data_IF_157644431600
#
_entry.id   IF_157644431600
#
_cell.length_a   1.000
_cell.length_b   1.000
_cell.length_c   1.000
_cell.angle_alpha   90.00
_cell.angle_beta   90.00
_cell.angle_gamma   90.00
#
_symmetry.space_group_name_H-M   'P 1'
#
loop_
_entity.id
_entity.type
_entity.pdbx_description
1 polymer ?
#
# COMPACT_ATOMS: atom_id res chain seq x y z
N UNK A 1 -22.37 -82.91 60.42
CA UNK A 1 -23.13 -82.13 60.25
C UNK A 1 -23.02 -80.54 60.75
N UNK A 2 -21.99 -79.77 59.95
CA UNK A 2 -21.33 -79.17 60.27
C UNK A 2 -21.74 -77.67 59.48
N UNK A 3 -22.42 -76.47 60.23
CA UNK A 3 -22.38 -75.43 59.52
C UNK A 3 -20.98 -74.31 59.52
N UNK A 4 -20.92 -74.57 58.57
CA UNK A 4 -19.45 -73.25 58.01
C UNK A 4 -20.25 -71.55 58.02
N UNK A 5 -20.28 -70.93 59.25
CA UNK A 5 -19.87 -69.60 59.11
C UNK A 5 -19.36 -68.36 58.03
N UNK A 6 -20.30 -67.67 57.51
CA UNK A 6 -19.10 -66.58 56.31
C UNK A 6 -18.82 -66.18 57.05
N UNK A 7 -17.57 -65.21 56.42
CA UNK A 7 -17.02 -64.09 57.33
C UNK A 7 -17.38 -63.30 56.26
N UNK A 8 -17.70 -62.31 56.64
CA UNK A 8 -18.05 -61.12 55.26
C UNK A 8 -17.05 -60.10 55.48
N UNK A 9 -16.17 -59.57 54.81
CA UNK A 9 -15.09 -58.76 54.54
C UNK A 9 -15.28 -57.70 53.93
N UNK A 10 -15.33 -56.58 54.91
CA UNK A 10 -15.74 -55.11 54.26
C UNK A 10 -14.52 -55.06 53.70
N UNK A 11 -14.30 -54.81 52.10
CA UNK A 11 -13.59 -53.49 51.35
C UNK A 11 -13.68 -52.41 51.75
N UNK A 12 -12.61 -51.81 52.63
CA UNK A 12 -12.49 -50.33 52.63
C UNK A 12 -11.90 -49.79 51.43
N UNK A 13 -12.97 -49.09 50.80
CA UNK A 13 -12.71 -48.07 49.33
C UNK A 13 -11.37 -47.15 50.06
N UNK A 14 -10.38 -47.06 49.34
CA UNK A 14 -9.29 -45.85 49.63
C UNK A 14 -9.68 -45.40 48.23
N UNK A 15 -10.26 -44.11 48.32
CA UNK A 15 -10.72 -42.76 47.97
C UNK A 15 -9.02 -42.19 47.32
N UNK A 16 -8.86 -42.57 46.40
CA UNK A 16 -7.31 -41.43 45.88
C UNK A 16 -8.34 -40.05 45.31
N UNK A 17 -7.68 -38.64 45.64
CA UNK A 17 -8.12 -38.08 44.99
C UNK A 17 -7.58 -37.70 43.79
N UNK A 18 -7.78 -37.37 42.77
CA UNK A 18 -7.15 -37.52 41.49
C UNK A 18 -7.44 -35.72 40.94
N UNK A 19 -6.01 -35.21 41.90
CA UNK A 19 -5.68 -33.61 41.50
C UNK A 19 -5.67 -33.70 39.87
N UNK A 20 -6.50 -32.98 39.09
CA UNK A 20 -6.58 -32.73 38.00
C UNK A 20 -5.86 -31.14 37.64
N UNK A 21 -4.66 -31.33 37.26
CA UNK A 21 -3.68 -30.57 36.56
C UNK A 21 -4.15 -29.46 35.64
N UNK A 22 -5.27 -28.61 35.03
CA UNK A 22 -5.49 -27.97 34.10
C UNK A 22 -3.86 -27.34 34.03
N UNK A 23 -3.40 -27.99 32.86
CA UNK A 23 -2.65 -27.22 31.97
C UNK A 23 -3.30 -26.08 31.17
N UNK A 24 -3.56 -24.68 31.71
CA UNK A 24 -4.27 -23.83 30.98
C UNK A 24 -2.84 -23.85 29.33
N UNK A 25 -2.86 -24.33 28.34
CA UNK A 25 -1.96 -23.84 27.23
C UNK A 25 -2.89 -22.60 26.77
N UNK A 26 -2.17 -21.39 27.38
CA UNK A 26 -2.12 -19.84 26.90
C UNK A 26 -2.01 -20.00 25.16
N UNK A 27 -2.71 -19.86 24.84
CA UNK A 27 -3.22 -19.72 23.45
C UNK A 27 -2.78 -17.92 23.04
N UNK A 28 -1.40 -17.60 23.29
CA UNK A 28 -1.42 -16.26 23.23
C UNK A 28 -1.77 -15.75 21.35
N UNK A 29 -3.09 -15.68 21.40
CA UNK A 29 -3.97 -14.79 20.11
C UNK A 29 -2.81 -13.49 19.11
N UNK A 30 -2.07 -13.88 18.73
CA UNK A 30 -1.30 -12.99 17.82
C UNK A 30 -2.12 -12.05 17.34
N UNK A 31 -3.06 -11.22 18.10
CA UNK A 31 -3.70 -10.22 17.37
C UNK A 31 -3.39 -9.66 16.47
N UNK A 32 -3.08 -10.21 15.06
CA UNK A 32 -2.49 -10.00 13.69
C UNK A 32 -3.71 -8.54 13.20
N UNK A 33 -2.60 -7.07 13.34
CA UNK A 33 -3.82 -6.08 13.49
C UNK A 33 -4.38 -6.39 11.91
N UNK A 34 -5.67 -6.02 11.97
CA UNK A 34 -5.94 -5.92 10.54
C UNK A 34 -5.36 -5.02 9.73
N UNK A 35 -4.94 -5.52 8.83
CA UNK A 35 -4.22 -5.03 7.49
C UNK A 35 -5.18 -4.20 7.51
N UNK A 36 -4.74 -2.87 7.27
CA UNK A 36 -5.80 -1.53 6.99
C UNK A 36 -6.42 -1.94 5.52
N UNK A 37 -7.13 -1.94 5.41
CA UNK A 37 -7.86 -2.72 3.96
C UNK A 37 -7.49 -0.99 3.01
N UNK A 38 -6.29 -1.31 1.75
CA UNK A 38 -6.26 -0.04 1.16
C UNK A 38 -7.82 -0.02 0.31
N UNK A 39 -7.88 0.69 -0.17
CA UNK A 39 -9.10 1.15 -0.96
C UNK A 39 -8.58 1.27 -2.69
N UNK A 40 -7.50 0.81 -2.48
CA UNK A 40 -7.20 0.71 -4.19
C UNK A 40 -7.81 -0.40 -4.22
N UNK A 41 -7.27 -0.02 -6.15
CA UNK A 41 -8.47 -1.05 -6.74
C UNK A 41 -8.26 -2.53 -6.55
N UNK A 42 -6.99 -2.87 -7.15
CA UNK A 42 -6.31 -3.82 -6.59
C UNK A 42 -6.06 -4.66 -5.18
N UNK A 43 -6.78 -3.86 -4.37
CA UNK A 43 -6.72 -4.41 -2.96
C UNK A 43 -5.17 -3.87 -2.23
N UNK A 44 -4.20 -3.89 -3.15
CA UNK A 44 -2.96 -3.81 -2.60
C UNK A 44 -2.55 -2.46 -1.40
N UNK A 45 -1.65 -2.57 -0.39
CA UNK A 45 -1.48 -1.53 0.62
C UNK A 45 -0.40 -0.27 -0.23
N UNK A 46 0.01 -0.41 -1.36
CA UNK A 46 1.28 0.12 -2.01
C UNK A 46 0.69 0.22 -3.51
N UNK A 47 1.13 1.36 -4.41
CA UNK A 47 1.31 1.15 -5.65
C UNK A 47 2.74 -0.20 -5.96
N UNK A 48 2.02 -1.14 -6.82
CA UNK A 48 2.85 -2.44 -7.44
C UNK A 48 2.92 -2.70 -8.64
N UNK A 49 3.88 -3.79 -9.01
CA UNK A 49 3.77 -4.25 -10.27
C UNK A 49 5.46 -4.97 -10.87
N UNK A 50 5.55 -5.35 -11.54
CA UNK A 50 6.03 -6.46 -12.25
C UNK A 50 6.95 -5.88 -13.13
N UNK A 51 5.89 -5.19 -14.11
CA UNK A 51 5.97 -4.93 -15.86
C UNK A 51 6.08 -3.69 -16.13
N UNK A 52 5.31 -3.51 -16.72
CA UNK A 52 5.26 -1.60 -17.30
C UNK A 52 4.80 -0.98 -16.55
N UNK A 53 5.42 0.64 -16.30
CA UNK A 53 4.69 1.43 -15.40
C UNK A 53 3.23 1.60 -15.75
N UNK A 54 2.65 1.55 -17.39
CA UNK A 54 1.66 1.66 -18.13
C UNK A 54 0.45 0.16 -17.02
N UNK A 55 1.37 -0.68 -16.92
CA UNK A 55 0.84 -1.83 -16.29
C UNK A 55 0.43 -1.91 -15.15
N UNK A 56 1.51 -1.48 -14.54
CA UNK A 56 1.51 -1.06 -12.73
C UNK A 56 0.63 -0.26 -12.17
N UNK A 57 0.46 1.02 -12.90
CA UNK A 57 -0.49 1.68 -12.84
C UNK A 57 -1.91 1.59 -13.36
N UNK A 58 -2.37 0.50 -14.25
CA UNK A 58 -3.65 0.68 -14.72
C UNK A 58 -4.64 0.11 -13.85
N UNK A 59 -4.38 -0.30 -12.74
CA UNK A 59 -5.02 -1.05 -11.89
C UNK A 59 -5.30 -0.01 -10.12
N UNK A 60 -4.35 0.64 -10.41
CA UNK A 60 -3.68 1.69 -8.97
C UNK A 60 -5.10 2.80 -9.12
N UNK A 61 -5.34 3.29 -7.91
CA UNK A 61 -6.25 4.05 -7.55
C UNK A 61 -7.54 3.93 -6.47
N UNK A 62 -8.37 4.34 -5.97
CA UNK A 62 -8.53 5.93 -6.18
C UNK A 62 -8.21 7.02 -5.22
N UNK A 63 -7.37 8.07 -5.49
CA UNK A 63 -7.00 8.98 -4.54
C UNK A 63 -8.05 10.29 -5.14
N UNK A 64 -8.89 10.94 -4.06
CA UNK A 64 -9.87 11.90 -4.23
C UNK A 64 -10.25 12.55 -2.58
N UNK A 65 -11.41 13.37 -2.86
CA UNK A 65 -11.19 14.05 -1.53
C UNK A 65 -12.07 12.91 -0.56
N UNK A 66 -12.84 11.86 -1.11
CA UNK A 66 -13.36 11.07 0.45
C UNK A 66 -12.75 9.40 0.04
N UNK A 67 -11.62 9.01 -1.07
CA UNK A 67 -11.12 7.93 -0.48
C UNK A 67 -10.00 8.15 -0.87
N UNK A 68 -8.70 7.56 0.33
CA UNK A 68 -6.98 8.04 0.44
C UNK A 68 -6.91 9.24 0.51
N UNK A 69 -7.93 10.01 1.43
CA UNK A 69 -7.80 11.53 0.82
C UNK A 69 -5.97 11.98 1.64
N UNK A 70 -5.61 11.06 2.53
CA UNK A 70 -4.38 11.43 3.22
C UNK A 70 -3.45 10.28 2.94
N UNK A 71 -2.62 10.38 1.88
CA UNK A 71 -1.71 9.00 1.62
C UNK A 71 -0.25 9.25 1.13
N UNK A 72 0.67 8.45 0.97
CA UNK A 72 1.84 8.98 0.31
C UNK A 72 1.24 8.45 -1.46
N UNK A 73 0.10 7.77 -1.72
CA UNK A 73 -0.19 7.52 -2.71
C UNK A 73 -0.55 8.87 -3.62
N UNK A 74 -1.62 9.76 -2.54
CA UNK A 74 -2.12 11.11 -2.98
C UNK A 74 -0.61 12.02 -3.00
N UNK A 75 0.33 11.85 -1.98
CA UNK A 75 1.80 12.63 -2.50
C UNK A 75 2.47 12.33 -4.18
N UNK A 76 2.73 11.44 -3.93
CA UNK A 76 3.12 10.47 -5.69
C UNK A 76 2.11 11.00 -6.32
N UNK A 77 0.57 11.47 -7.03
CA UNK A 77 -0.09 12.12 -7.37
C UNK A 77 0.18 13.68 -7.47
N UNK A 78 0.57 14.13 -6.55
CA UNK A 78 0.91 15.35 -6.08
C UNK A 78 1.94 15.68 -7.31
N UNK A 79 2.73 15.46 -6.63
CA UNK A 79 4.48 15.18 -7.42
C UNK A 79 4.26 15.37 -8.91
N UNK A 80 3.50 13.89 -9.78
CA UNK A 80 2.84 13.91 -11.28
C UNK A 80 2.10 15.55 -11.40
N UNK A 81 1.28 15.87 -10.82
CA UNK A 81 0.71 17.69 -10.80
C UNK A 81 1.83 18.46 -10.70
N UNK A 82 2.42 18.51 -10.14
CA UNK A 82 3.22 19.56 -9.52
C UNK A 82 4.52 19.63 -10.47
N UNK A 83 5.27 18.77 -11.31
CA UNK A 83 5.67 18.48 -12.46
C UNK A 83 5.04 18.77 -13.73
N UNK A 84 3.48 18.60 -13.92
CA UNK A 84 2.85 19.11 -15.16
C UNK A 84 2.12 20.18 -14.79
N UNK A 85 2.87 20.89 -13.69
CA UNK A 85 2.68 22.38 -13.82
C UNK A 85 1.36 22.83 -12.81
N UNK A 86 0.30 21.81 -12.42
CA UNK A 86 -1.16 21.94 -12.14
C UNK A 86 -1.16 22.34 -10.59
N UNK A 87 0.00 22.12 -10.19
CA UNK A 87 -0.07 21.88 -8.43
C UNK A 87 1.34 22.80 -8.39
N UNK A 88 1.22 23.57 -7.06
CA UNK A 88 2.32 24.63 -6.39
C UNK A 88 3.48 23.20 -5.66
N UNK A 89 4.60 23.84 -5.44
CA UNK A 89 5.56 22.60 -5.12
C UNK A 89 5.03 22.27 -3.16
N UNK A 90 4.45 23.53 -3.05
CA UNK A 90 3.99 23.35 -1.48
C UNK A 90 2.56 22.82 -1.19
N UNK A 91 1.69 22.06 -1.96
CA UNK A 91 0.70 21.37 -2.45
C UNK A 91 1.26 19.96 -1.97
N UNK A 92 1.90 19.77 -2.48
CA UNK A 92 2.44 18.40 -2.74
C UNK A 92 2.84 18.30 -0.75
N UNK A 93 1.75 17.77 0.10
CA UNK A 93 1.38 17.33 1.39
C UNK A 93 1.06 16.19 1.81
N UNK A 94 0.49 15.23 0.72
CA UNK A 94 -0.21 13.90 0.88
C UNK A 94 -1.70 13.91 1.24
N UNK A 95 -2.34 15.57 1.05
CA UNK A 95 -3.71 15.56 1.64
C UNK A 95 -3.92 15.92 0.20
N UNK A 96 -5.13 15.06 -0.28
CA UNK A 96 -6.33 15.42 -1.54
C UNK A 96 -7.60 16.27 -0.59
N UNK A 97 -6.83 17.49 -1.22
CA UNK A 97 -7.51 18.55 -1.04
C UNK A 97 -8.33 19.32 -1.90
N UNK A 98 -9.00 20.75 -2.10
CA UNK A 98 -9.79 20.79 -2.93
C UNK A 98 -8.61 21.73 -4.17
N UNK A 99 -7.18 21.96 -3.64
CA UNK A 99 -6.62 22.40 -4.68
C UNK A 99 -5.96 21.31 -5.32
N UNK A 100 -5.84 20.14 -5.22
CA UNK A 100 -5.15 18.76 -5.82
C UNK A 100 -6.45 18.36 -6.56
N UNK A 101 -7.88 18.49 -6.18
CA UNK A 101 -9.07 17.85 -6.76
C UNK A 101 -9.31 18.74 -7.75
N UNK A 102 -9.06 19.89 -8.07
CA UNK A 102 -9.14 21.22 -9.15
C UNK A 102 -7.64 20.91 -10.14
N UNK A 103 -6.46 21.09 -10.08
CA UNK A 103 -5.60 20.47 -10.20
C UNK A 103 -5.49 18.99 -11.06
N UNK A 104 -6.14 18.13 -10.34
CA UNK A 104 -6.30 16.73 -11.35
C UNK A 104 -7.70 17.22 -12.55
N UNK A 105 -8.46 17.93 -12.01
CA UNK A 105 -9.52 18.03 -13.28
C UNK A 105 -8.93 18.52 -14.30
N UNK A 106 -8.28 19.48 -14.27
CA UNK A 106 -7.21 20.07 -15.61
C UNK A 106 -6.39 18.90 -16.16
N UNK A 107 -6.06 18.36 -15.36
CA UNK A 107 -4.74 17.88 -15.76
C UNK A 107 -5.54 16.60 -16.50
N UNK A 108 -7.00 15.85 -16.19
CA UNK A 108 -7.63 14.93 -16.85
C UNK A 108 -8.35 15.73 -18.07
N UNK A 109 -8.95 17.24 -17.78
CA UNK A 109 -9.27 18.18 -19.09
C UNK A 109 -8.09 17.79 -20.40
N UNK A 110 -6.85 18.28 -20.16
CA UNK A 110 -5.80 18.57 -20.82
C UNK A 110 -5.60 17.20 -22.10
N UNK A 111 -6.16 15.84 -20.92
CA UNK A 111 -5.82 14.56 -21.64
C UNK A 111 -6.75 13.69 -22.40
N UNK A 112 -7.93 15.10 -22.67
CA UNK A 112 -8.91 14.35 -22.69
C UNK A 112 -10.22 13.44 -22.65
N UNK A 113 -9.85 12.92 -20.93
CA UNK A 113 -10.39 12.47 -19.80
C UNK A 113 -11.24 13.02 -19.27
N UNK A 114 -12.37 12.46 -18.75
CA UNK A 114 -13.24 13.00 -17.62
C UNK A 114 -12.70 13.63 -16.47
N UNK A 115 -13.43 15.09 -16.43
CA UNK A 115 -12.13 15.87 -15.64
C UNK A 115 -12.87 16.02 -14.56
N UNK A 116 -13.55 14.79 -13.54
CA UNK A 116 -14.17 14.76 -12.20
C UNK A 116 -13.02 15.04 -11.32
N UNK A 117 -12.09 15.47 -11.64
CA UNK A 117 -10.91 15.89 -10.25
C UNK A 117 -10.80 14.13 -9.50
N UNK A 118 -10.67 13.28 -10.11
CA UNK A 118 -10.93 12.22 -9.03
C UNK A 118 -9.41 11.55 -10.02
N UNK A 119 -8.35 10.98 -9.11
CA UNK A 119 -7.51 10.26 -9.68
C UNK A 119 -7.89 8.69 -9.47
N UNK A 120 -8.10 7.96 -10.22
CA UNK A 120 -9.03 6.98 -10.77
C UNK A 120 -8.41 6.15 -11.56
N UNK A 121 -8.65 5.03 -11.66
CA UNK A 121 -7.90 3.78 -12.58
C UNK A 121 -7.98 4.56 -14.11
N UNK A 122 -8.51 5.53 -15.38
CA UNK A 122 -8.11 5.90 -15.97
C UNK A 122 -6.51 6.88 -15.85
N UNK A 123 -6.99 7.77 -15.01
CA UNK A 123 -5.99 9.13 -14.43
C UNK A 123 -5.07 8.25 -14.29
N UNK A 124 -4.72 6.94 -13.36
CA UNK A 124 -3.19 6.38 -13.19
C UNK A 124 -2.68 5.79 -14.56
N UNK A 125 -3.85 4.84 -15.48
CA UNK A 125 -3.43 4.25 -16.47
C UNK A 125 -2.74 5.27 -17.63
N UNK A 126 -3.38 6.49 -17.66
CA UNK A 126 -2.82 7.53 -18.52
C UNK A 126 -1.59 7.96 -18.37
N UNK A 127 -1.29 8.40 -16.65
CA UNK A 127 -0.34 8.84 -15.92
C UNK A 127 0.96 7.36 -16.51
N UNK A 128 0.40 6.03 -16.06
CA UNK A 128 1.66 5.35 -16.94
C UNK A 128 2.05 4.92 -18.04
N UNK A 129 1.29 5.65 -18.74
CA UNK A 129 1.46 5.29 -20.43
C UNK A 129 2.51 6.99 -20.74
N UNK A 130 2.16 7.42 -19.88
CA UNK A 130 3.27 8.90 -19.49
C UNK A 130 4.62 8.59 -19.08
N UNK A 131 4.65 7.78 -18.07
CA UNK A 131 5.67 7.22 -17.43
C UNK A 131 6.53 6.26 -18.82
N UNK A 132 5.77 5.10 -19.40
CA UNK A 132 6.33 4.32 -20.50
C UNK A 132 6.87 4.95 -21.47
N UNK A 133 6.35 6.83 -21.87
CA UNK A 133 6.81 6.87 -23.18
C UNK A 133 8.31 7.39 -23.24
N UNK A 134 8.43 7.93 -21.46
CA UNK A 134 9.98 8.67 -21.04
C UNK A 134 10.86 7.65 -20.67
N UNK A 135 11.04 6.58 -20.64
CA UNK A 135 11.25 5.26 -19.39
C UNK A 135 13.13 5.56 -20.43
N UNK A 136 14.03 5.96 -19.01
CA UNK A 136 15.28 5.20 -19.56
C UNK A 136 15.75 4.18 -17.56
N UNK A 137 15.71 2.77 -18.22
CA UNK A 137 16.15 1.65 -17.30
C UNK A 137 17.64 1.78 -16.74
N UNK A 138 17.75 2.61 -15.55
CA UNK A 138 19.26 1.81 -14.80
C UNK A 138 19.26 0.90 -14.05
N UNK A 139 19.60 -0.21 -14.97
CA UNK A 139 20.06 -1.52 -13.47
C UNK A 139 21.06 -1.19 -12.39
N UNK A 140 20.27 -0.67 -11.36
CA UNK A 140 21.14 -0.58 -9.88
C UNK A 140 21.63 -2.18 -9.22
N UNK A 141 22.66 -2.28 -9.71
CA UNK A 141 23.21 -3.52 -9.56
C UNK A 141 22.98 -4.06 -7.88
N UNK A 142 23.18 -2.77 -7.36
CA UNK A 142 23.11 -3.01 -5.96
C UNK A 142 22.23 -3.33 -4.75
N UNK A 143 20.69 -3.62 -5.37
CA UNK A 143 19.65 -3.84 -4.69
C UNK A 143 18.32 -4.31 -5.60
N UNK A 144 18.74 -4.77 -7.16
CA UNK A 144 17.72 -5.12 -8.14
C UNK A 144 16.17 -4.50 -8.22
N UNK A 145 16.44 -3.26 -8.33
CA UNK A 145 15.61 -2.00 -8.30
C UNK A 145 16.08 -1.34 -9.60
N UNK A 146 15.05 -1.06 -10.12
CA UNK A 146 14.31 -0.31 -11.41
C UNK A 146 14.59 1.35 -10.91
N UNK A 147 14.77 1.74 -11.87
CA UNK A 147 14.46 3.38 -11.84
C UNK A 147 13.85 3.17 -13.14
N UNK A 148 12.77 4.50 -12.86
CA UNK A 148 11.83 4.83 -13.76
C UNK A 148 11.31 6.09 -13.66
N UNK A 149 11.49 7.25 -14.79
CA UNK A 149 11.33 8.72 -14.59
C UNK A 149 10.41 9.15 -14.94
N UNK A 150 9.24 9.46 -14.49
CA UNK A 150 8.27 10.40 -15.11
C UNK A 150 8.77 11.94 -15.69
N UNK A 151 8.97 12.02 -16.82
CA UNK A 151 9.22 13.37 -16.97
C UNK A 151 8.29 13.79 -18.59
N UNK A 152 7.10 15.24 -17.54
CA UNK A 152 6.65 16.30 -18.57
C UNK A 152 7.71 16.33 -20.05
N UNK A 153 6.76 16.06 -21.07
CA UNK A 153 7.42 16.71 -22.41
C UNK A 153 8.27 17.83 -22.56
N UNK A 154 7.56 18.99 -21.74
CA UNK A 154 8.20 20.44 -21.68
C UNK A 154 9.02 20.43 -20.40
N UNK A 155 9.60 19.05 -19.57
CA UNK A 155 10.66 19.78 -18.29
C UNK A 155 11.54 18.87 -18.64
N UNK A 156 13.01 19.79 -18.29
CA UNK A 156 14.12 19.25 -18.10
C UNK A 156 14.35 17.44 -17.61
N UNK A 157 15.71 16.81 -18.32
CA UNK A 157 15.31 15.05 -17.34
C UNK A 157 15.87 15.59 -15.96
N UNK A 158 16.63 16.33 -15.41
CA UNK A 158 16.69 16.35 -14.24
C UNK A 158 15.82 16.41 -12.85
N UNK A 159 14.93 16.97 -14.05
CA UNK A 159 13.50 17.40 -13.21
C UNK A 159 12.33 16.58 -13.20
N UNK A 160 12.39 15.20 -13.53
CA UNK A 160 11.95 14.15 -14.13
C UNK A 160 11.74 13.13 -11.97
N UNK A 161 10.54 12.85 -12.16
CA UNK A 161 10.05 12.02 -10.98
C UNK A 161 10.54 11.16 -10.66
N UNK A 162 11.83 10.64 -10.20
CA UNK A 162 12.40 9.74 -9.88
C UNK A 162 11.74 8.90 -8.98
N UNK A 163 11.46 7.15 -9.53
CA UNK A 163 11.09 6.15 -8.95
C UNK A 163 11.73 4.66 -9.13
N UNK A 164 11.36 4.28 -8.08
CA UNK A 164 12.07 3.00 -7.91
C UNK A 164 11.05 1.83 -7.15
N UNK A 165 11.21 0.28 -7.80
CA UNK A 165 10.38 -0.61 -7.51
C UNK A 165 11.38 -2.14 -7.23
N UNK A 166 11.22 -3.18 -6.62
CA UNK A 166 12.07 -4.81 -7.04
C UNK A 166 11.92 -4.72 -7.85
N UNK A 167 12.78 -5.78 -8.36
CA UNK A 167 12.46 -6.32 -9.75
C UNK A 167 11.46 -7.56 -9.83
N UNK A 168 11.59 -8.07 -8.81
CA UNK A 168 10.38 -9.35 -8.47
C UNK A 168 8.70 -8.82 -8.09
N UNK A 169 8.40 -7.61 -8.60
CA UNK A 169 7.50 -6.88 -8.26
C UNK A 169 7.29 -6.13 -6.68
N UNK A 170 6.49 -5.10 -6.27
CA UNK A 170 7.01 -4.77 -4.94
C UNK A 170 6.60 -2.96 -4.76
N UNK A 171 6.69 -2.34 -3.34
CA UNK A 171 6.13 -1.12 -3.57
C UNK A 171 7.20 -0.11 -4.48
N UNK A 172 6.21 0.74 -5.33
CA UNK A 172 6.66 1.81 -5.62
C UNK A 172 7.62 3.22 -4.51
N UNK A 173 8.49 2.81 -4.79
CA UNK A 173 9.01 3.97 -3.80
C UNK A 173 9.15 5.45 -5.04
N UNK A 174 9.65 6.52 -4.59
CA UNK A 174 9.69 8.07 -5.22
C UNK A 174 10.32 9.12 -4.61
N UNK A 175 10.88 10.04 -5.26
CA UNK A 175 11.67 10.98 -4.45
C UNK A 175 10.75 12.10 -4.34
N UNK A 176 10.41 12.24 -3.44
CA UNK A 176 9.53 13.84 -3.28
C UNK A 176 9.94 14.91 -3.49
N UNK A 177 9.69 15.56 -4.21
CA UNK A 177 10.53 17.10 -5.31
C UNK A 177 10.00 17.97 -4.23
N UNK A 178 9.27 17.91 -3.20
CA UNK A 178 8.81 18.95 -2.20
C UNK A 178 10.35 18.64 -1.06
N UNK A 179 10.10 17.37 -0.69
CA UNK A 179 11.25 16.92 0.62
C UNK A 179 12.59 16.48 0.32
N UNK A 180 13.36 16.43 -0.73
CA UNK A 180 14.08 15.58 -1.56
C UNK A 180 14.19 13.89 -0.80
N UNK A 181 13.04 13.31 -0.31
CA UNK A 181 13.29 11.82 0.66
C UNK A 181 12.46 11.51 -0.38
N UNK A 182 13.31 10.15 -0.34
CA UNK A 182 12.37 9.08 -1.02
C UNK A 182 11.12 8.30 -0.14
N UNK A 183 9.79 8.29 -0.76
CA UNK A 183 8.90 7.66 -0.11
C UNK A 183 7.98 6.42 -0.57
N UNK A 184 7.98 5.94 0.24
CA UNK A 184 7.20 4.71 -0.24
C UNK A 184 5.47 4.48 -1.03
N UNK A 185 4.97 4.85 -2.16
CA UNK A 185 3.49 5.23 -2.30
C UNK A 185 2.50 4.22 -1.82
N UNK A 186 2.22 4.57 -0.84
CA UNK A 186 1.63 3.89 0.49
C UNK A 186 -0.07 4.46 0.36
N UNK A 187 -1.18 3.73 0.50
CA UNK A 187 -2.31 4.24 0.55
C UNK A 187 -3.11 4.31 1.87
N UNK A 188 -2.53 3.45 2.99
CA UNK A 188 -3.22 3.83 4.47
C UNK A 188 -1.31 4.25 5.52
N UNK A 189 -0.53 5.05 4.39
CA UNK A 189 0.37 5.81 5.37
C UNK A 189 0.74 7.83 4.68
N UNK A 190 0.78 8.39 5.12
CA UNK A 190 1.26 9.85 5.11
C UNK A 190 3.22 10.09 4.91
N UNK A 191 3.49 9.87 4.32
CA UNK A 191 5.41 9.80 4.90
C UNK A 191 5.83 11.51 3.91
N UNK A 192 4.68 12.18 3.38
CA UNK A 192 4.97 13.39 2.20
C UNK A 192 5.71 14.51 3.43
#
# INVERSE_FOLDING_TARGET
MSSSALRSRTLRRIAVPLAATAVALGVAAATATPAAASNSYNGNAYISGSDTPADDLNDEGAVNMSTNTVSSVTCFWQNILYLDGYLSKSGIDGSFGPATKTATAQWQGDRGLSADGSAGKATFTEAGIAFGSNWHWTENTSGGRYWVGYRPSHVPVESALEVTRPFDGGAWSFLNKRTGKWVTAAYNTNAC
#
